data_IF_399140577860
#
_entry.id   IF_399140577860
#
_cell.length_a   1.000
_cell.length_b   1.000
_cell.length_c   1.000
_cell.angle_alpha   90.00
_cell.angle_beta   90.00
_cell.angle_gamma   90.00
#
_symmetry.space_group_name_H-M   'P 1'
#
loop_
_entity.id
_entity.type
_entity.pdbx_description
1 polymer ?
#
# COMPACT_ATOMS: atom_id res chain seq x y z
N UNK A 1 46.75 55.56 -28.77
CA UNK A 1 47.64 54.98 -28.41
C UNK A 1 47.11 54.17 -27.38
N UNK A 2 48.08 52.55 -27.36
CA UNK A 2 46.81 51.54 -26.32
C UNK A 2 48.03 51.46 -24.84
N UNK A 3 47.06 50.38 -24.63
CA UNK A 3 47.42 49.59 -23.42
C UNK A 3 46.67 49.51 -21.96
N UNK A 4 46.10 48.90 -21.40
CA UNK A 4 46.54 47.68 -20.58
C UNK A 4 45.09 46.66 -20.16
N UNK A 5 45.58 45.48 -20.17
CA UNK A 5 45.45 44.45 -19.31
C UNK A 5 44.82 44.56 -17.82
N UNK A 6 44.01 43.22 -17.47
CA UNK A 6 43.76 42.78 -16.05
C UNK A 6 42.67 41.66 -15.93
N UNK A 7 42.91 40.25 -15.20
CA UNK A 7 41.85 39.28 -15.44
C UNK A 7 41.04 39.45 -13.99
N UNK A 8 39.67 38.94 -14.18
CA UNK A 8 38.88 37.91 -13.76
C UNK A 8 39.06 38.26 -11.95
N UNK A 9 38.06 37.83 -11.55
CA UNK A 9 38.26 36.44 -10.08
C UNK A 9 36.93 35.91 -10.31
N UNK A 10 37.19 34.12 -9.76
CA UNK A 10 37.21 33.05 -10.43
C UNK A 10 36.09 32.38 -9.33
N UNK A 11 35.05 33.28 -8.69
CA UNK A 11 34.44 32.97 -7.67
C UNK A 11 33.18 32.52 -7.62
N UNK A 12 32.33 32.35 -8.65
CA UNK A 12 30.87 32.30 -9.66
C UNK A 12 31.22 30.62 -9.60
N UNK A 13 32.17 29.98 -10.02
CA UNK A 13 31.75 28.80 -10.63
C UNK A 13 31.57 27.48 -10.09
N UNK A 14 31.96 27.16 -8.84
CA UNK A 14 31.78 26.32 -7.87
C UNK A 14 30.49 25.96 -7.70
N UNK A 15 29.77 26.95 -7.39
CA UNK A 15 27.82 26.70 -7.16
C UNK A 15 27.19 26.39 -8.36
N UNK A 16 28.06 26.65 -9.23
CA UNK A 16 26.84 26.33 -11.19
C UNK A 16 27.35 24.95 -11.39
N UNK A 17 28.62 24.55 -11.28
CA UNK A 17 28.55 23.36 -11.63
C UNK A 17 28.49 21.91 -10.54
N UNK A 18 28.01 22.14 -9.26
CA UNK A 18 27.28 21.38 -8.19
C UNK A 18 25.91 20.76 -8.91
N UNK A 19 25.22 21.78 -8.67
CA UNK A 19 23.86 22.07 -10.14
C UNK A 19 23.42 21.62 -11.19
N UNK A 20 24.35 21.53 -12.20
CA UNK A 20 24.96 21.10 -13.23
C UNK A 20 24.97 19.65 -13.46
N UNK A 21 25.63 19.08 -12.39
CA UNK A 21 26.14 17.43 -11.72
C UNK A 21 25.07 16.95 -11.24
N UNK A 22 24.20 17.43 -10.35
CA UNK A 22 22.94 16.96 -9.79
C UNK A 22 21.61 16.61 -10.88
N UNK A 23 21.79 17.58 -12.01
CA UNK A 23 20.75 17.80 -12.85
C UNK A 23 21.01 16.69 -13.86
N UNK A 24 22.60 17.14 -14.38
CA UNK A 24 22.71 15.24 -15.32
C UNK A 24 22.93 13.87 -14.81
N UNK A 25 22.93 13.83 -13.70
CA UNK A 25 23.00 12.92 -13.28
C UNK A 25 20.91 11.92 -13.03
N UNK A 26 20.06 13.12 -13.33
CA UNK A 26 18.71 12.94 -12.94
C UNK A 26 18.35 12.75 -14.67
N UNK A 27 19.13 13.22 -15.67
CA UNK A 27 18.99 12.97 -16.97
C UNK A 27 19.74 11.75 -17.41
N UNK A 28 20.84 11.09 -17.05
CA UNK A 28 21.21 9.83 -17.44
C UNK A 28 20.06 8.83 -17.65
N UNK A 29 19.96 8.17 -18.98
CA UNK A 29 19.02 7.99 -19.37
C UNK A 29 18.69 6.24 -18.99
N UNK A 30 19.63 5.70 -17.76
CA UNK A 30 19.20 4.06 -17.53
C UNK A 30 17.98 3.88 -16.89
N UNK A 31 17.43 4.86 -16.93
CA UNK A 31 15.76 4.43 -16.25
C UNK A 31 15.14 5.36 -16.54
N UNK A 32 14.81 5.84 -17.73
CA UNK A 32 13.20 6.22 -18.44
C UNK A 32 13.71 5.79 -19.88
N UNK A 33 12.58 5.26 -20.57
CA UNK A 33 12.93 5.38 -22.48
C UNK A 33 12.06 6.45 -22.90
N UNK A 34 13.43 7.42 -22.88
CA UNK A 34 12.55 8.87 -23.79
C UNK A 34 14.13 9.19 -24.30
N UNK A 35 13.57 9.07 -25.46
CA UNK A 35 14.55 9.68 -26.73
C UNK A 35 15.27 11.10 -26.23
N UNK A 36 16.56 11.66 -26.89
CA UNK A 36 17.22 12.76 -26.63
C UNK A 36 16.25 14.18 -26.71
N UNK A 37 15.99 13.46 -28.14
CA UNK A 37 14.39 14.55 -28.80
C UNK A 37 13.59 15.18 -28.34
N UNK A 38 13.24 14.29 -27.33
CA UNK A 38 11.44 13.83 -27.02
C UNK A 38 11.95 14.87 -25.54
N UNK A 39 13.67 14.50 -24.47
CA UNK A 39 13.57 15.38 -23.91
C UNK A 39 13.53 16.71 -24.29
N UNK A 40 14.43 17.04 -25.34
CA UNK A 40 14.45 18.57 -25.47
C UNK A 40 13.56 19.41 -26.11
N UNK A 41 12.71 18.38 -26.80
CA UNK A 41 11.07 19.48 -27.21
C UNK A 41 10.48 19.43 -25.71
N UNK A 42 10.05 18.70 -24.94
CA UNK A 42 9.46 18.75 -23.48
C UNK A 42 9.81 19.79 -23.19
N UNK A 43 11.29 19.56 -22.17
CA UNK A 43 11.56 21.11 -22.02
C UNK A 43 11.40 22.32 -22.86
N UNK A 44 11.46 22.59 -24.14
CA UNK A 44 11.08 23.21 -24.37
C UNK A 44 9.22 24.12 -24.73
N UNK A 45 8.55 22.61 -24.39
CA UNK A 45 6.82 23.15 -24.33
C UNK A 45 6.63 23.30 -22.67
N UNK A 46 7.27 22.51 -21.85
CA UNK A 46 7.05 22.69 -20.77
C UNK A 46 7.24 23.95 -19.52
N UNK A 47 8.47 24.30 -19.86
CA UNK A 47 9.31 25.58 -19.28
C UNK A 47 8.65 26.79 -19.68
N UNK A 48 8.33 27.72 -19.12
CA UNK A 48 7.81 28.67 -19.01
C UNK A 48 9.30 29.49 -19.77
N UNK A 49 9.26 29.80 -21.51
CA UNK A 49 10.49 30.47 -21.89
C UNK A 49 10.71 31.78 -20.73
N UNK A 50 12.09 31.65 -20.12
CA UNK A 50 12.42 32.56 -19.45
C UNK A 50 13.31 33.88 -20.02
N UNK A 51 12.68 34.04 -20.84
CA UNK A 51 13.28 35.08 -21.52
C UNK A 51 12.47 35.89 -22.63
N UNK A 52 11.74 36.93 -21.53
CA UNK A 52 11.52 38.23 -22.21
C UNK A 52 11.22 38.96 -21.34
N UNK A 53 12.18 39.60 -20.41
CA UNK A 53 11.50 41.35 -19.86
C UNK A 53 10.96 42.30 -20.78
N UNK A 54 9.57 42.32 -20.28
CA UNK A 54 9.07 43.25 -20.98
C UNK A 54 8.25 43.82 -19.98
N UNK A 55 8.36 44.73 -18.85
CA UNK A 55 7.25 45.44 -18.18
C UNK A 55 6.02 45.72 -18.74
N UNK A 56 4.75 44.85 -18.34
CA UNK A 56 3.12 44.73 -18.17
C UNK A 56 2.43 43.92 -17.44
N UNK A 57 1.63 44.76 -16.28
CA UNK A 57 0.59 43.97 -15.95
C UNK A 57 0.64 42.84 -15.75
N UNK A 58 1.02 42.49 -14.13
CA UNK A 58 0.90 41.72 -13.18
C UNK A 58 -0.77 41.30 -13.07
N UNK A 59 -1.62 40.62 -13.61
CA UNK A 59 -2.25 39.48 -13.82
C UNK A 59 -2.30 38.35 -12.93
N UNK A 60 -2.99 37.99 -11.79
CA UNK A 60 -2.50 37.49 -10.86
C UNK A 60 -3.26 35.92 -11.62
N UNK A 61 -2.11 34.75 -11.28
CA UNK A 61 -2.29 33.85 -11.71
C UNK A 61 -3.74 33.54 -11.48
N UNK A 62 -4.76 33.15 -12.52
CA UNK A 62 -6.08 32.90 -11.98
C UNK A 62 -5.97 31.31 -10.96
N UNK A 63 -6.45 31.89 -9.80
CA UNK A 63 -6.95 30.85 -8.93
C UNK A 63 -7.57 29.65 -9.41
N UNK A 64 -6.97 28.37 -9.97
CA UNK A 64 -8.01 27.63 -10.15
C UNK A 64 -9.43 27.35 -9.42
N UNK A 65 -10.47 28.11 -9.50
CA UNK A 65 -11.80 28.03 -8.49
C UNK A 65 -11.88 26.93 -9.10
N UNK A 66 -11.80 25.68 -7.60
CA UNK A 66 -12.78 24.72 -7.89
C UNK A 66 -14.11 25.02 -7.42
N UNK A 67 -14.76 23.92 -8.37
CA UNK A 67 -16.17 24.39 -8.30
C UNK A 67 -16.97 24.33 -6.96
N UNK A 68 -17.73 24.73 -6.59
CA UNK A 68 -17.91 25.23 -4.65
C UNK A 68 -18.06 23.26 -4.54
N UNK A 69 -17.77 22.95 -3.57
CA UNK A 69 -18.21 21.80 -3.57
C UNK A 69 -19.01 21.75 -2.07
N UNK A 70 -20.46 21.33 -2.64
CA UNK A 70 -21.67 21.38 -2.13
C UNK A 70 -21.50 20.72 -0.65
N UNK A 71 -21.13 21.40 0.38
CA UNK A 71 -21.32 21.33 1.37
C UNK A 71 -22.45 21.94 1.80
N UNK A 72 -23.83 21.18 2.30
CA UNK A 72 -25.19 21.81 2.18
C UNK A 72 -25.12 22.79 3.78
N UNK A 73 -25.81 24.09 2.73
CA UNK A 73 -26.77 24.89 3.54
C UNK A 73 -28.32 24.49 3.55
N UNK A 74 -28.34 24.13 4.62
CA UNK A 74 -29.90 24.15 4.74
C UNK A 74 -30.71 25.02 3.98
N UNK A 75 -31.96 24.39 3.13
CA UNK A 75 -33.01 24.99 2.81
C UNK A 75 -33.76 23.99 2.29
N UNK A 76 -34.80 24.05 3.29
CA UNK A 76 -35.88 23.14 3.22
C UNK A 76 -36.38 24.26 1.42
N UNK A 77 -37.13 23.42 0.70
CA UNK A 77 -37.78 23.16 -1.03
C UNK A 77 -37.95 22.22 -1.66
N UNK A 78 -38.70 21.88 -1.31
CA UNK A 78 -38.90 20.10 -2.55
C UNK A 78 -39.00 20.64 -4.06
N UNK A 79 -38.46 19.87 -4.37
CA UNK A 79 -38.96 19.13 -5.38
C UNK A 79 -38.21 17.77 -6.61
N UNK A 80 -38.84 16.78 -6.71
CA UNK A 80 -38.50 15.45 -7.49
C UNK A 80 -37.29 15.46 -8.38
N UNK A 81 -36.64 14.72 -8.13
CA UNK A 81 -35.48 14.52 -9.36
C UNK A 81 -33.79 13.66 -9.17
N UNK A 82 -34.05 12.56 -9.36
CA UNK A 82 -32.99 11.60 -9.92
C UNK A 82 -31.33 12.34 -9.54
N UNK A 83 -30.56 12.24 -8.89
CA UNK A 83 -29.48 12.35 -8.76
C UNK A 83 -28.81 11.16 -7.79
N UNK A 84 -29.30 10.21 -7.72
CA UNK A 84 -28.42 8.68 -7.26
C UNK A 84 -27.06 8.58 -8.22
N UNK A 85 -26.18 9.43 -7.63
CA UNK A 85 -24.75 9.63 -7.87
C UNK A 85 -24.55 8.61 -6.45
N UNK A 86 -24.16 7.17 -6.78
CA UNK A 86 -23.54 6.32 -5.59
C UNK A 86 -22.80 6.70 -5.01
N UNK A 87 -23.17 7.20 -3.77
CA UNK A 87 -21.98 7.56 -2.76
C UNK A 87 -20.89 6.83 -2.38
N UNK A 88 -19.92 7.27 -2.92
CA UNK A 88 -18.81 6.09 -3.16
C UNK A 88 -18.24 6.35 -1.67
N UNK A 89 -18.72 5.75 -0.56
CA UNK A 89 -18.18 5.22 0.63
C UNK A 89 -16.97 4.57 0.65
N UNK A 90 -15.96 5.67 0.03
CA UNK A 90 -14.36 5.64 -0.01
C UNK A 90 -14.01 4.62 1.40
N UNK A 91 -14.90 5.11 2.78
CA UNK A 91 -14.41 4.46 3.75
C UNK A 91 -14.63 2.89 3.65
N UNK A 92 -15.66 2.28 2.58
CA UNK A 92 -15.90 1.10 2.61
C UNK A 92 -15.30 0.16 1.38
N UNK A 93 -14.57 1.51 0.85
CA UNK A 93 -13.32 0.46 -0.26
C UNK A 93 -11.68 0.39 -0.01
N UNK A 94 -11.31 1.21 1.05
CA UNK A 94 -10.39 0.79 1.92
C UNK A 94 -10.03 -0.22 2.72
N UNK A 95 -11.44 0.15 3.43
CA UNK A 95 -11.56 -1.61 3.94
C UNK A 95 -11.76 -2.95 3.53
N UNK A 96 -12.21 -2.76 2.40
CA UNK A 96 -12.06 -3.91 1.34
C UNK A 96 -10.52 -3.98 1.11
N UNK A 97 -9.77 -3.15 0.57
CA UNK A 97 -8.44 -3.34 -0.22
C UNK A 97 -8.03 -3.66 0.82
N UNK A 98 -7.46 -3.29 2.42
CA UNK A 98 -6.99 -3.74 3.60
C UNK A 98 -7.31 -5.54 3.99
N UNK A 99 -8.47 -5.51 3.62
CA UNK A 99 -8.87 -7.39 3.96
C UNK A 99 -8.67 -7.89 2.74
N UNK A 100 -8.52 -7.32 1.57
CA UNK A 100 -8.31 -8.59 0.11
C UNK A 100 -6.72 -8.03 0.64
N UNK A 101 -5.84 -7.34 1.10
CA UNK A 101 -4.25 -7.44 1.21
C UNK A 101 -4.01 -8.61 2.18
N UNK A 102 -4.87 -8.30 3.42
CA UNK A 102 -4.60 -9.64 4.53
C UNK A 102 -5.27 -10.51 3.97
N UNK A 103 -5.84 -10.89 3.25
CA UNK A 103 -5.98 -12.18 2.75
C UNK A 103 -4.78 -12.97 2.08
N UNK A 104 -4.76 -11.69 1.21
CA UNK A 104 -3.61 -12.37 -0.16
C UNK A 104 -2.29 -12.56 0.63
N UNK A 105 -2.00 -11.91 1.94
CA UNK A 105 -0.79 -12.42 2.54
C UNK A 105 -0.91 -13.41 3.13
N UNK A 106 -2.35 -13.34 4.08
CA UNK A 106 -2.45 -14.79 4.65
C UNK A 106 -2.34 -16.26 3.74
N UNK A 107 -3.20 -16.14 2.96
CA UNK A 107 -2.73 -17.57 1.38
C UNK A 107 -1.79 -17.17 1.14
N UNK A 108 -0.52 -16.10 1.01
CA UNK A 108 0.89 -16.62 1.05
C UNK A 108 1.80 -17.23 1.87
N UNK A 109 1.05 -17.00 2.93
CA UNK A 109 1.95 -17.14 4.20
C UNK A 109 1.68 -18.81 4.59
N UNK A 110 0.07 -18.85 4.63
CA UNK A 110 -0.82 -20.32 4.77
C UNK A 110 0.37 -21.82 3.35
N UNK A 111 0.72 -20.81 2.40
CA UNK A 111 0.93 -21.80 1.13
C UNK A 111 2.52 -22.01 1.52
N UNK A 112 3.35 -20.70 2.09
CA UNK A 112 4.80 -21.05 2.19
C UNK A 112 4.65 -21.99 3.43
N UNK A 113 4.14 -22.08 4.87
CA UNK A 113 3.99 -22.53 5.84
C UNK A 113 3.32 -23.89 6.06
N UNK A 114 2.65 -24.81 4.97
CA UNK A 114 2.11 -25.79 4.82
C UNK A 114 2.66 -26.44 5.36
N UNK A 115 2.76 -27.77 5.27
CA UNK A 115 3.60 -28.54 5.93
C UNK A 115 3.69 -28.40 7.30
N UNK A 116 4.78 -27.20 7.84
CA UNK A 116 4.26 -26.93 9.29
C UNK A 116 2.87 -26.69 10.00
N UNK A 117 1.93 -26.54 9.15
CA UNK A 117 0.62 -26.33 10.35
C UNK A 117 0.13 -27.24 9.99
N UNK A 118 0.73 -29.00 8.98
CA UNK A 118 0.32 -30.02 8.87
C UNK A 118 0.60 -30.71 10.07
N UNK A 119 1.46 -30.42 10.73
CA UNK A 119 2.51 -31.32 11.75
C UNK A 119 2.39 -30.87 13.03
N UNK A 120 2.25 -29.56 12.79
CA UNK A 120 1.68 -29.10 14.17
C UNK A 120 0.35 -28.94 14.53
N UNK A 121 -1.01 -29.14 13.14
CA UNK A 121 -2.43 -29.85 13.13
C UNK A 121 -2.26 -31.06 13.98
N UNK A 122 -1.61 -32.25 13.26
CA UNK A 122 -1.38 -33.31 13.75
C UNK A 122 -1.26 -33.68 15.29
N UNK A 123 0.05 -32.74 15.75
CA UNK A 123 0.78 -33.27 17.25
C UNK A 123 -0.74 -32.20 18.18
N UNK A 124 -1.59 -30.92 17.58
CA UNK A 124 -2.53 -30.74 18.51
C UNK A 124 -3.77 -31.78 18.55
N UNK A 125 -3.93 -32.86 17.35
CA UNK A 125 -4.87 -33.43 17.31
C UNK A 125 -5.01 -35.08 18.17
N UNK A 126 -3.39 -35.09 18.35
CA UNK A 126 -3.20 -36.26 19.30
C UNK A 126 -3.29 -35.75 20.60
N UNK A 127 -2.50 -34.54 20.91
CA UNK A 127 -3.00 -34.13 22.37
C UNK A 127 -4.21 -34.44 22.90
N UNK A 128 -5.37 -33.49 21.89
CA UNK A 128 -6.39 -33.84 21.69
C UNK A 128 -7.18 -35.29 22.12
N UNK A 129 -6.77 -36.41 21.59
CA UNK A 129 -7.02 -37.14 21.66
C UNK A 129 -6.58 -38.24 22.60
N UNK A 130 -5.85 -37.92 23.19
CA UNK A 130 -5.12 -37.87 24.85
C UNK A 130 -5.89 -37.80 25.45
N UNK A 131 -5.96 -36.47 25.91
CA UNK A 131 -6.69 -35.56 26.48
C UNK A 131 -8.33 -36.17 26.47
N UNK A 132 -9.16 -36.84 25.42
CA UNK A 132 -9.94 -37.74 25.78
C UNK A 132 -9.91 -38.47 26.22
N UNK A 133 -9.60 -39.21 26.09
CA UNK A 133 -8.74 -40.63 26.37
C UNK A 133 -8.93 -40.69 28.20
N UNK A 134 -8.17 -39.74 28.72
CA UNK A 134 -7.79 -39.39 30.25
C UNK A 134 -8.98 -38.94 30.66
N UNK A 135 -9.95 -38.04 30.20
CA UNK A 135 -11.03 -37.44 30.66
C UNK A 135 -12.03 -38.79 31.15
N UNK A 136 -12.63 -39.86 30.03
CA UNK A 136 -13.21 -40.92 30.05
C UNK A 136 -12.34 -42.17 30.67
N UNK A 137 -10.79 -42.23 31.14
CA UNK A 137 -10.29 -43.01 31.87
C UNK A 137 -10.51 -42.36 33.46
N UNK A 138 -10.75 -41.03 33.88
CA UNK A 138 -10.52 -40.44 34.88
C UNK A 138 -12.43 -40.44 35.32
N UNK A 139 -13.42 -40.58 34.88
CA UNK A 139 -14.68 -40.92 35.20
C UNK A 139 -14.77 -42.44 35.51
N UNK A 140 -14.28 -43.34 34.89
CA UNK A 140 -14.50 -44.96 35.42
C UNK A 140 -13.56 -45.00 36.83
N UNK A 141 -12.20 -44.37 36.63
CA UNK A 141 -11.65 -44.58 38.10
C UNK A 141 -12.69 -43.57 39.36
N UNK A 142 -13.31 -42.39 39.10
CA UNK A 142 -14.33 -42.22 39.67
C UNK A 142 -15.58 -42.77 39.93
N UNK A 143 -15.81 -43.36 39.86
CA UNK A 143 -17.10 -44.39 39.43
C UNK A 143 -16.50 -45.41 40.65
N UNK A 144 -15.11 -45.45 40.83
CA UNK A 144 -14.64 -46.74 41.22
C UNK A 144 -14.73 -47.86 40.46
N UNK A 145 -14.60 -48.35 39.41
CA UNK A 145 -14.05 -48.92 38.06
C UNK A 145 -12.71 -48.92 38.20
N UNK A 146 -11.82 -50.07 38.35
CA UNK A 146 -10.70 -50.09 38.25
C UNK A 146 -10.03 -50.33 36.67
N UNK A 147 -10.93 -50.85 35.93
CA UNK A 147 -10.64 -50.79 34.26
C UNK A 147 -12.19 -50.12 33.54
N UNK A 148 -12.09 -50.15 31.95
CA UNK A 148 -12.90 -49.54 31.80
C UNK A 148 -13.75 -50.89 31.30
N UNK A 149 -15.24 -50.10 30.87
CA UNK A 149 -16.54 -51.59 30.93
C UNK A 149 -16.37 -52.28 30.30
N UNK A 150 -16.55 -53.64 30.56
CA UNK A 150 -16.60 -54.83 29.30
C UNK A 150 -17.02 -54.43 28.13
N UNK A 151 -15.95 -54.67 26.88
CA UNK A 151 -16.57 -54.73 25.97
C UNK A 151 -16.49 -53.11 24.90
N UNK A 152 -15.77 -52.13 26.04
CA UNK A 152 -15.70 -50.66 25.67
C UNK A 152 -14.32 -50.65 25.34
N UNK A 153 -14.64 -49.71 23.33
CA UNK A 153 -13.35 -49.45 22.64
C UNK A 153 -13.33 -48.12 22.68
N UNK A 154 -12.61 -47.78 23.00
CA UNK A 154 -12.41 -46.35 23.43
C UNK A 154 -12.01 -45.34 22.11
N UNK A 155 -12.80 -44.73 21.12
CA UNK A 155 -12.70 -44.60 19.64
C UNK A 155 -12.12 -43.45 18.87
N UNK A 156 -11.20 -43.68 17.84
CA UNK A 156 -10.39 -42.34 17.50
C UNK A 156 -11.05 -41.80 16.94
N UNK A 157 -11.50 -40.53 17.42
CA UNK A 157 -12.31 -39.67 17.03
C UNK A 157 -11.66 -38.39 16.41
N UNK A 158 -10.79 -37.91 17.09
CA UNK A 158 -9.99 -36.97 16.63
C UNK A 158 -8.87 -37.12 15.30
N UNK A 159 -8.44 -38.67 15.36
CA UNK A 159 -7.63 -39.09 14.59
C UNK A 159 -8.28 -39.41 13.40
N UNK A 160 -9.33 -39.66 12.94
CA UNK A 160 -9.62 -39.87 11.70
C UNK A 160 -9.58 -39.13 10.51
N UNK A 161 -8.82 -40.16 9.62
CA UNK A 161 -8.29 -39.61 8.33
C UNK A 161 -9.53 -39.36 7.48
N UNK A 162 -8.85 -38.00 6.72
CA UNK A 162 -9.24 -37.93 5.11
C UNK A 162 -8.52 -38.07 4.29
#
# INVERSE_FOLDING_TARGET
SPGTCGRRPQTMLLGRLTSQLELEEMLVPRKMSVSPLESWLTARCFLPRLDTGTAGTVAPPQSYQCPPSQIGEGAEQGDEGVADAPQIQCKNVLKIRRRKMNHHKYRKLVKKTRFLRRKVQEGRLRRKQIKFEKDLRRIWLKAGLKEAPEGWQTPKIYLRGK
#
